data_IF_746911640174
#
_entry.id   IF_746911640174
#
_cell.length_a   1.000
_cell.length_b   1.000
_cell.length_c   1.000
_cell.angle_alpha   90.00
_cell.angle_beta   90.00
_cell.angle_gamma   90.00
#
_symmetry.space_group_name_H-M   'P 1'
#
loop_
_entity.id
_entity.type
_entity.pdbx_description
1 polymer ?
#
# COMPACT_ATOMS: atom_id res chain seq x y z
N UNK A 1 41.52 30.35 49.64
CA UNK A 1 40.32 29.57 49.32
C UNK A 1 39.70 30.45 47.83
N UNK A 2 40.55 30.14 46.96
CA UNK A 2 40.21 30.35 45.66
C UNK A 2 41.47 30.00 44.60
N UNK A 3 41.44 29.07 44.15
CA UNK A 3 42.10 28.32 42.98
C UNK A 3 41.29 26.92 42.62
N UNK A 4 40.12 26.55 42.88
CA UNK A 4 39.40 25.50 42.55
C UNK A 4 38.41 25.67 41.37
N UNK A 5 37.87 26.52 40.66
CA UNK A 5 37.33 27.11 39.43
C UNK A 5 37.74 26.19 38.53
N UNK A 6 37.05 24.86 37.81
CA UNK A 6 37.29 24.41 36.79
C UNK A 6 37.80 22.93 36.51
N UNK A 7 37.97 22.61 37.68
CA UNK A 7 38.16 20.85 38.30
C UNK A 7 37.32 20.08 39.10
N UNK A 8 36.25 19.31 38.19
CA UNK A 8 35.37 18.54 39.04
C UNK A 8 35.23 17.91 40.24
N UNK A 9 34.43 18.20 41.07
CA UNK A 9 34.38 17.04 42.02
C UNK A 9 35.77 16.20 42.58
N UNK A 10 36.78 15.76 43.25
CA UNK A 10 38.02 15.67 42.97
C UNK A 10 38.01 13.91 44.48
N UNK A 11 37.35 12.58 43.55
CA UNK A 11 36.80 11.77 44.05
C UNK A 11 38.64 10.87 44.17
N UNK A 12 38.18 10.41 45.58
CA UNK A 12 39.45 9.24 46.18
C UNK A 12 38.91 7.92 45.89
N UNK A 13 39.56 6.86 45.09
CA UNK A 13 38.51 5.52 45.34
C UNK A 13 39.41 4.55 46.43
N UNK A 14 38.94 4.43 47.49
CA UNK A 14 39.64 3.68 48.17
C UNK A 14 38.92 2.15 47.89
N UNK A 15 40.05 1.01 47.36
CA UNK A 15 39.81 -0.21 46.82
C UNK A 15 39.38 0.24 45.42
N UNK A 16 40.54 -0.86 44.79
CA UNK A 16 40.50 -1.20 42.97
C UNK A 16 39.75 -1.94 42.29
N UNK A 17 38.67 -2.63 43.67
CA UNK A 17 38.10 -4.05 42.61
C UNK A 17 36.87 -3.77 41.72
N UNK A 18 35.92 -4.39 41.43
CA UNK A 18 34.91 -4.37 40.44
C UNK A 18 34.14 -3.40 40.20
N UNK A 19 33.71 -2.46 41.50
CA UNK A 19 33.42 -1.39 42.22
C UNK A 19 33.70 -0.06 41.48
N UNK A 20 35.35 -0.38 41.58
CA UNK A 20 36.10 1.12 41.51
C UNK A 20 36.37 0.78 39.24
N UNK A 21 36.42 -0.36 39.16
CA UNK A 21 36.39 -0.23 37.60
C UNK A 21 35.29 0.15 37.03
N UNK A 22 34.19 -0.01 37.31
CA UNK A 22 32.62 0.68 37.33
C UNK A 22 32.67 1.69 37.31
N UNK A 23 33.24 2.77 38.37
CA UNK A 23 33.19 3.97 38.65
C UNK A 23 33.99 5.02 37.46
N UNK A 24 34.94 4.18 37.47
CA UNK A 24 36.23 4.94 36.70
C UNK A 24 35.43 5.09 35.11
N UNK A 25 34.74 3.65 35.00
CA UNK A 25 34.68 3.47 32.81
C UNK A 25 33.19 4.39 33.35
N UNK A 26 33.00 4.83 34.34
CA UNK A 26 31.56 5.76 34.81
C UNK A 26 31.43 7.02 34.14
N UNK A 27 32.33 7.89 35.10
CA UNK A 27 32.76 8.49 35.57
C UNK A 27 33.76 9.71 35.23
N UNK A 28 34.49 8.83 34.08
CA UNK A 28 35.49 9.18 33.27
C UNK A 28 35.64 10.20 31.89
N UNK A 29 34.48 10.66 31.80
CA UNK A 29 33.78 11.66 30.58
C UNK A 29 32.62 12.67 31.35
N UNK A 30 32.71 12.24 32.84
CA UNK A 30 31.94 13.62 33.39
C UNK A 30 32.15 14.67 33.90
N UNK A 31 32.62 15.58 33.13
CA UNK A 31 33.43 17.27 33.89
C UNK A 31 33.13 17.75 34.93
N UNK A 32 31.94 17.28 35.86
CA UNK A 32 31.60 17.45 37.41
C UNK A 32 32.07 17.00 38.15
N UNK A 33 33.12 15.38 37.91
CA UNK A 33 33.36 14.48 38.65
C UNK A 33 35.24 14.52 38.26
N UNK A 34 35.95 14.25 38.96
CA UNK A 34 37.68 14.47 38.59
C UNK A 34 37.79 12.45 39.42
N UNK A 35 38.16 11.89 38.82
CA UNK A 35 38.85 11.11 39.68
C UNK A 35 40.20 11.15 39.92
N UNK A 36 40.53 11.47 41.76
CA UNK A 36 42.41 11.79 41.70
C UNK A 36 43.68 10.95 42.22
N UNK A 37 42.78 9.52 42.26
CA UNK A 37 43.58 8.30 42.78
C UNK A 37 42.58 7.05 42.86
N UNK A 38 43.30 6.25 42.86
CA UNK A 38 42.72 4.71 43.45
C UNK A 38 43.51 4.29 44.04
N UNK A 39 43.62 3.65 45.17
CA UNK A 39 44.12 3.16 46.19
C UNK A 39 43.95 1.43 46.42
N UNK A 40 44.45 0.53 46.31
CA UNK A 40 44.27 -1.17 46.35
C UNK A 40 45.73 -1.45 46.79
N UNK A 41 45.39 -2.51 47.79
CA UNK A 41 47.25 -3.32 48.19
C UNK A 41 47.17 -4.11 46.97
N UNK A 42 46.79 -4.78 46.43
CA UNK A 42 46.23 -5.23 45.08
C UNK A 42 46.31 -4.81 43.63
N UNK A 43 47.35 -4.83 43.18
CA UNK A 43 48.10 -3.96 41.77
C UNK A 43 47.18 -5.27 40.35
N UNK A 44 46.87 -6.13 40.67
CA UNK A 44 45.75 -6.54 39.43
C UNK A 44 44.77 -6.30 39.51
N UNK A 45 43.73 -5.36 40.97
CA UNK A 45 42.61 -5.03 40.82
C UNK A 45 42.41 -4.91 39.90
N UNK A 46 40.65 -4.71 38.93
CA UNK A 46 40.06 -4.59 37.97
C UNK A 46 40.24 -3.11 37.69
N UNK A 47 39.78 -2.45 38.97
CA UNK A 47 39.89 -0.82 39.00
C UNK A 47 41.27 -0.15 39.26
N UNK A 48 42.23 -0.66 39.47
CA UNK A 48 43.67 -0.09 39.99
C UNK A 48 44.53 -0.35 38.49
N UNK A 49 44.18 -1.87 37.79
CA UNK A 49 44.33 -1.78 36.13
C UNK A 49 43.93 -0.42 35.47
N UNK A 50 42.62 -0.60 35.62
CA UNK A 50 42.73 0.08 34.42
C UNK A 50 42.92 1.79 35.26
N UNK A 51 42.74 1.98 36.06
CA UNK A 51 43.22 3.48 36.17
C UNK A 51 44.55 3.59 36.19
N UNK A 52 45.77 3.14 36.01
CA UNK A 52 46.77 2.67 35.23
C UNK A 52 46.71 3.39 33.52
N UNK A 53 45.43 2.54 33.19
CA UNK A 53 45.49 2.55 31.75
C UNK A 53 45.22 3.93 31.36
N UNK A 54 44.29 4.72 32.42
CA UNK A 54 44.36 5.75 32.24
C UNK A 54 45.18 7.40 32.70
N UNK A 55 45.68 6.77 32.99
CA UNK A 55 46.60 7.88 33.70
C UNK A 55 46.13 8.42 34.85
N UNK A 56 45.41 7.95 35.94
CA UNK A 56 45.07 8.17 36.93
C UNK A 56 46.06 7.33 38.03
N UNK A 57 46.34 8.80 39.01
CA UNK A 57 47.58 8.13 40.37
C UNK A 57 46.80 7.02 40.74
N UNK A 58 48.07 6.21 40.95
CA UNK A 58 47.61 4.52 41.83
C UNK A 58 48.24 4.49 43.29
N UNK A 59 47.70 4.20 44.58
CA UNK A 59 48.02 3.95 45.49
C UNK A 59 48.62 2.46 46.31
N UNK A 60 49.71 2.01 46.67
CA UNK A 60 49.21 0.14 47.24
C UNK A 60 48.65 0.89 48.78
N UNK A 61 49.00 2.03 49.55
CA UNK A 61 48.58 2.25 50.64
C UNK A 61 47.34 3.09 50.85
N UNK A 62 46.15 3.30 51.50
CA UNK A 62 45.33 3.63 51.45
C UNK A 62 45.54 5.39 52.37
N UNK A 63 46.17 5.05 53.07
CA UNK A 63 46.92 6.35 53.98
C UNK A 63 47.27 7.52 53.16
N UNK A 64 48.42 6.96 52.28
CA UNK A 64 49.25 7.74 51.87
C UNK A 64 48.81 8.04 50.30
N UNK A 65 47.32 7.42 49.68
CA UNK A 65 46.62 7.85 48.93
C UNK A 65 45.50 9.30 49.56
N UNK A 66 45.28 9.21 50.81
CA UNK A 66 44.42 10.21 51.19
C UNK A 66 45.10 11.23 51.42
N UNK A 67 46.66 11.38 51.91
CA UNK A 67 47.40 12.49 52.13
C UNK A 67 48.08 13.27 50.56
N UNK A 68 48.02 12.54 50.22
CA UNK A 68 48.47 12.71 48.45
C UNK A 68 47.15 13.68 47.36
N UNK A 69 45.96 12.79 47.52
CA UNK A 69 44.90 13.41 46.51
C UNK A 69 44.11 14.62 47.37
N UNK A 70 44.46 15.29 48.72
CA UNK A 70 43.79 16.22 49.22
C UNK A 70 43.71 17.44 48.86
N UNK A 71 42.46 18.35 48.43
CA UNK A 71 41.55 18.23 48.67
C UNK A 71 40.64 16.84 47.99
N UNK A 72 39.94 16.36 48.63
CA UNK A 72 38.69 15.22 47.65
C UNK A 72 37.66 14.44 48.76
N UNK A 73 36.85 13.73 47.93
CA UNK A 73 35.94 12.62 48.88
C UNK A 73 36.13 11.38 48.31
N UNK A 74 36.68 11.15 50.25
CA UNK A 74 37.10 9.39 49.40
C UNK A 74 35.68 8.59 49.20
N UNK A 75 35.32 7.84 48.36
CA UNK A 75 34.54 6.54 48.52
C UNK A 75 35.47 5.24 48.64
N UNK A 76 34.84 4.98 49.49
CA UNK A 76 35.46 3.45 50.67
C UNK A 76 34.60 2.31 49.64
N UNK A 77 35.44 1.93 49.06
CA UNK A 77 34.56 0.54 48.03
C UNK A 77 35.34 -0.73 48.45
N UNK A 78 36.32 -0.79 49.74
CA UNK A 78 36.74 -1.70 50.31
C UNK A 78 35.92 -2.81 51.03
N UNK A 79 34.66 -2.13 51.86
CA UNK A 79 33.45 -2.15 52.72
C UNK A 79 34.18 -2.51 54.72
N UNK A 80 35.52 -2.21 54.70
CA UNK A 80 36.22 -2.13 55.95
C UNK A 80 36.54 -0.77 56.63
N UNK A 81 35.40 -0.89 57.97
CA UNK A 81 35.22 -0.19 58.24
C UNK A 81 36.57 1.14 59.04
N UNK A 82 37.56 0.31 59.17
CA UNK A 82 39.20 0.71 59.35
C UNK A 82 39.50 1.81 58.88
N UNK A 83 38.86 1.46 57.03
CA UNK A 83 39.38 2.49 56.40
C UNK A 83 38.31 3.68 55.86
N UNK A 84 37.05 3.24 56.71
CA UNK A 84 35.97 4.83 56.77
C UNK A 84 36.40 5.13 57.92
N UNK A 85 37.03 5.05 58.65
CA UNK A 85 37.90 5.73 60.11
C UNK A 85 39.10 6.63 59.79
N UNK A 86 39.48 5.76 59.33
CA UNK A 86 41.32 6.63 58.87
C UNK A 86 41.27 7.59 57.54
N UNK A 87 40.26 7.14 56.72
CA UNK A 87 39.53 8.38 55.92
C UNK A 87 39.00 9.62 56.64
N UNK A 88 38.24 9.09 57.87
CA UNK A 88 37.21 10.64 58.83
C UNK A 88 38.31 11.38 59.68
N UNK A 89 39.24 10.26 59.71
CA UNK A 89 40.34 11.35 60.60
C UNK A 89 41.48 12.53 59.96
N UNK A 90 41.20 11.87 58.45
CA UNK A 90 41.86 12.67 57.41
C UNK A 90 41.20 13.64 56.69
N UNK A 91 40.00 13.72 56.43
CA UNK A 91 39.11 14.35 55.51
C UNK A 91 38.05 15.02 55.98
N UNK A 92 37.63 14.36 57.35
CA UNK A 92 36.46 14.68 58.06
C UNK A 92 35.11 13.71 57.48
N UNK A 93 34.11 13.91 58.20
CA UNK A 93 33.10 12.81 57.61
C UNK A 93 32.05 13.46 56.59
N UNK A 94 32.00 14.45 56.73
CA UNK A 94 31.11 15.17 55.80
C UNK A 94 31.79 14.66 54.19
N UNK A 95 33.33 14.04 53.83
CA UNK A 95 33.84 14.00 52.87
C UNK A 95 34.36 12.34 52.31
N UNK A 96 33.53 11.39 53.01
CA UNK A 96 34.10 10.23 53.16
C UNK A 96 32.45 9.54 53.04
N UNK A 97 32.35 8.85 51.90
CA UNK A 97 31.30 7.89 51.60
C UNK A 97 31.41 6.39 51.60
N UNK A 98 31.07 5.73 52.12
CA UNK A 98 31.41 4.74 52.85
C UNK A 98 30.35 3.50 53.20
N UNK A 99 31.00 2.01 53.01
CA UNK A 99 29.88 1.01 53.71
C UNK A 99 28.53 1.43 53.11
N UNK A 100 27.34 0.68 53.53
CA UNK A 100 26.35 0.36 53.08
C UNK A 100 25.56 1.73 52.16
N UNK A 101 26.10 3.07 52.04
CA UNK A 101 25.16 3.70 51.71
C UNK A 101 26.26 4.44 50.11
N UNK A 102 27.37 3.90 50.10
CA UNK A 102 27.96 3.86 48.86
C UNK A 102 27.34 2.88 48.40
N UNK A 103 27.39 1.23 48.72
CA UNK A 103 27.17 0.13 47.91
C UNK A 103 25.70 0.04 47.52
N UNK A 104 24.59 0.85 48.42
CA UNK A 104 23.36 1.58 47.61
C UNK A 104 23.53 2.90 46.64
N UNK A 105 23.87 3.68 46.94
CA UNK A 105 24.14 4.43 45.68
C UNK A 105 24.86 4.08 44.87
N UNK A 106 25.87 3.25 44.43
CA UNK A 106 26.29 2.53 43.07
C UNK A 106 25.08 1.29 42.59
N UNK A 107 24.14 0.52 43.67
CA UNK A 107 23.02 -0.21 43.34
C UNK A 107 21.75 0.58 42.17
N UNK A 108 21.60 1.91 42.71
CA UNK A 108 21.03 2.93 41.79
C UNK A 108 21.34 3.43 40.67
N UNK A 109 22.72 3.56 40.94
CA UNK A 109 23.40 4.82 39.05
C UNK A 109 23.54 3.09 38.58
N UNK A 110 24.11 1.83 38.58
CA UNK A 110 23.59 1.08 37.73
C UNK A 110 22.03 -0.01 37.66
N UNK A 111 21.55 0.33 38.15
CA UNK A 111 19.59 0.05 37.59
C UNK A 111 19.60 0.98 36.93
N UNK A 112 19.42 2.79 36.87
CA UNK A 112 19.63 3.89 36.42
C UNK A 112 20.06 3.88 34.82
N UNK A 113 21.38 3.11 34.69
CA UNK A 113 21.92 2.74 33.45
C UNK A 113 21.36 1.78 32.61
N UNK A 114 21.09 0.72 33.50
CA UNK A 114 20.13 -0.59 32.86
C UNK A 114 19.03 -0.31 32.10
N UNK A 115 18.56 0.86 33.36
CA UNK A 115 16.60 1.30 32.54
C UNK A 115 16.90 2.07 31.70
N UNK A 116 17.91 2.90 31.25
CA UNK A 116 18.33 4.01 30.48
C UNK A 116 19.20 3.07 28.59
N UNK A 117 19.44 2.31 29.13
CA UNK A 117 20.03 1.25 27.99
C UNK A 117 19.02 0.56 27.05
N UNK A 118 17.99 0.15 28.07
CA UNK A 118 17.23 -0.95 27.59
C UNK A 118 16.07 0.23 26.87
N UNK A 119 15.57 1.22 27.43
CA UNK A 119 14.76 2.67 26.76
C UNK A 119 15.13 2.63 25.76
N UNK A 120 16.75 3.03 25.36
CA UNK A 120 17.21 3.48 24.25
C UNK A 120 16.83 2.53 23.09
N UNK A 121 17.49 1.35 23.73
CA UNK A 121 17.14 -0.25 22.63
C UNK A 121 15.43 -0.55 22.49
N UNK A 122 14.71 -0.34 23.14
CA UNK A 122 13.10 -0.01 22.84
C UNK A 122 12.69 0.93 22.21
N UNK A 123 14.00 1.86 21.91
CA UNK A 123 13.01 3.18 20.81
C UNK A 123 13.94 2.74 19.68
N UNK A 124 15.04 2.06 19.53
CA UNK A 124 15.75 2.12 18.48
C UNK A 124 15.21 1.07 17.80
N UNK A 125 14.62 -0.17 18.86
CA UNK A 125 13.74 -1.23 17.61
C UNK A 125 12.11 -0.45 17.32
N UNK A 126 12.06 -0.21 18.00
CA UNK A 126 10.60 0.68 17.10
C UNK A 126 10.78 1.21 15.84
N UNK A 127 11.94 2.43 16.08
CA UNK A 127 12.06 3.58 14.75
C UNK A 127 12.49 2.38 13.35
N UNK A 128 13.20 1.15 13.89
CA UNK A 128 13.71 0.18 12.57
C UNK A 128 12.58 -0.33 12.31
N UNK A 129 11.42 -0.91 13.30
CA UNK A 129 10.39 -1.54 12.54
C UNK A 129 9.70 -0.55 11.83
N UNK A 130 9.36 1.01 12.07
CA UNK A 130 8.45 1.98 11.51
C UNK A 130 9.41 2.57 10.51
N UNK A 131 10.34 2.34 9.87
CA UNK A 131 11.05 2.38 8.84
C UNK A 131 11.23 1.52 8.02
N UNK A 132 11.44 -0.34 8.52
CA UNK A 132 11.02 -1.41 7.53
C UNK A 132 10.05 -1.59 7.28
N UNK A 133 8.60 -1.17 7.88
CA UNK A 133 7.36 -1.68 6.95
C UNK A 133 6.84 -0.94 5.57
N UNK A 134 6.78 -1.94 5.21
CA UNK A 134 5.84 -1.61 3.61
C UNK A 134 4.64 -0.43 3.25
N UNK A 135 3.59 -1.02 4.29
CA UNK A 135 2.76 -0.48 4.20
C UNK A 135 2.61 1.37 4.98
N UNK A 136 2.30 2.14 4.58
CA UNK A 136 2.43 3.59 5.30
C UNK A 136 1.60 3.65 6.53
N UNK A 137 2.15 4.08 7.47
CA UNK A 137 1.64 4.21 8.76
C UNK A 137 1.60 5.71 8.84
N UNK A 138 0.08 6.13 9.72
CA UNK A 138 -0.47 7.60 9.90
C UNK A 138 -0.55 7.61 11.16
N UNK A 139 -0.14 8.00 11.82
CA UNK A 139 -0.59 8.23 13.61
C UNK A 139 -0.99 9.85 13.66
N UNK A 140 -2.54 9.61 14.21
CA UNK A 140 -3.14 11.14 14.38
C UNK A 140 -3.59 11.22 15.58
N UNK A 141 -3.72 12.40 16.36
CA UNK A 141 -4.53 12.69 17.35
C UNK A 141 -6.38 12.62 16.97
N UNK A 142 -6.94 12.38 18.27
CA UNK A 142 -8.64 13.04 18.14
C UNK A 142 -8.76 14.19 17.50
N UNK A 143 -7.93 15.23 17.87
CA UNK A 143 -8.03 16.20 16.51
C UNK A 143 -7.86 15.89 14.95
N UNK A 144 -7.36 14.80 14.51
CA UNK A 144 -6.76 14.62 13.11
C UNK A 144 -5.51 15.24 12.74
N UNK A 145 -4.89 16.03 13.27
CA UNK A 145 -3.54 15.91 13.67
C UNK A 145 -3.05 14.73 13.91
N UNK A 146 -1.92 14.83 12.51
CA UNK A 146 -0.55 14.24 11.77
C UNK A 146 0.41 14.01 12.99
N UNK A 147 0.54 12.93 14.19
CA UNK A 147 1.92 13.05 14.83
C UNK A 147 2.81 12.29 14.64
N UNK A 148 2.68 11.23 13.24
CA UNK A 148 3.50 10.15 13.33
C UNK A 148 3.15 10.11 11.48
N UNK A 149 4.50 9.48 10.38
CA UNK A 149 4.03 9.50 9.04
C UNK A 149 5.52 8.90 8.77
N UNK A 150 5.66 7.53 8.46
CA UNK A 150 6.43 6.85 8.33
C UNK A 150 7.25 7.17 7.19
N UNK A 151 8.29 6.93 7.02
CA UNK A 151 9.22 6.65 5.06
C UNK A 151 8.14 5.83 3.94
N UNK A 152 7.46 5.21 4.04
CA UNK A 152 6.59 4.57 3.40
C UNK A 152 5.57 5.41 3.08
N UNK A 153 4.33 6.01 4.21
CA UNK A 153 3.72 7.19 3.59
C UNK A 153 4.30 8.48 3.08
N UNK A 154 5.34 8.81 3.17
CA UNK A 154 6.31 10.28 2.84
C UNK A 154 5.81 9.25 0.94
N UNK A 155 6.87 8.02 0.89
CA UNK A 155 6.91 7.51 -0.38
C UNK A 155 5.29 7.73 -1.35
N UNK A 156 4.11 6.85 -0.32
CA UNK A 156 3.20 7.07 -0.68
C UNK A 156 2.57 8.38 -0.95
N UNK A 157 2.62 9.56 -0.27
CA UNK A 157 1.34 10.57 -0.57
C UNK A 157 2.50 11.66 -1.57
N UNK A 158 4.03 11.42 -1.51
CA UNK A 158 4.70 12.36 -1.68
C UNK A 158 5.18 13.61 -0.93
N UNK A 159 4.80 13.80 -0.02
CA UNK A 159 5.11 14.47 1.29
C UNK A 159 6.22 14.32 2.34
N UNK A 160 7.11 14.60 2.76
CA UNK A 160 8.06 15.10 3.69
C UNK A 160 7.42 14.56 5.03
N UNK A 161 7.46 13.98 6.29
CA UNK A 161 7.07 14.32 7.78
C UNK A 161 6.93 15.29 8.02
N UNK A 162 8.50 16.36 7.66
CA UNK A 162 8.44 17.71 8.32
C UNK A 162 7.23 18.62 7.99
N UNK A 163 6.60 18.09 6.64
CA UNK A 163 5.83 19.01 5.88
C UNK A 163 4.57 18.80 6.09
N UNK A 164 3.83 17.88 6.85
CA UNK A 164 2.78 17.10 7.90
C UNK A 164 2.28 16.69 9.10
N UNK A 165 3.75 16.78 9.49
CA UNK A 165 3.83 16.67 11.01
C UNK A 165 2.48 17.69 11.88
N UNK A 166 1.96 17.91 12.79
CA UNK A 166 0.86 19.02 13.07
C UNK A 166 0.20 19.42 11.86
N UNK A 167 -0.10 19.18 11.25
CA UNK A 167 -1.16 18.91 9.80
C UNK A 167 -2.63 18.58 10.19
N UNK A 168 -3.44 18.94 9.53
CA UNK A 168 -4.88 17.87 9.25
C UNK A 168 -4.77 16.86 8.49
N UNK A 169 -4.96 15.72 8.77
CA UNK A 169 -4.86 14.60 7.90
C UNK A 169 -5.84 15.03 6.75
N UNK A 170 -7.25 15.33 6.74
CA UNK A 170 -7.81 15.83 5.47
C UNK A 170 -7.09 17.07 4.47
N UNK A 171 -6.06 16.89 4.65
CA UNK A 171 -5.26 17.29 3.28
C UNK A 171 -4.55 16.19 2.54
N UNK A 172 -4.52 14.82 3.13
CA UNK A 172 -4.31 13.59 2.08
C UNK A 172 -5.53 12.82 1.41
N UNK A 173 -6.73 13.48 1.57
CA UNK A 173 -8.15 13.07 0.55
C UNK A 173 -8.71 14.39 0.00
N UNK A 174 -9.41 13.91 -0.88
CA UNK A 174 -10.12 14.79 -2.04
C UNK A 174 -11.24 15.71 -1.16
N UNK A 175 -11.29 16.75 -1.52
CA UNK A 175 -12.18 18.14 -0.95
C UNK A 175 -13.86 17.54 -0.70
N UNK A 176 -14.51 16.37 -1.49
CA UNK A 176 -15.52 15.64 -1.67
C UNK A 176 -15.77 14.85 0.11
N UNK A 177 -14.30 14.31 0.39
CA UNK A 177 -14.49 13.62 1.18
C UNK A 177 -13.92 13.93 2.57
N UNK A 178 -13.71 15.23 2.70
CA UNK A 178 -12.92 16.09 3.55
C UNK A 178 -13.95 16.40 5.05
N UNK A 179 -15.26 16.66 4.48
CA UNK A 179 -16.32 17.10 5.16
C UNK A 179 -17.21 15.41 6.06
N UNK A 180 -16.67 14.64 5.22
CA UNK A 180 -17.55 13.18 5.82
C UNK A 180 -16.16 12.91 6.90
N UNK A 181 -14.98 13.06 6.32
CA UNK A 181 -14.34 12.52 7.87
C UNK A 181 -13.96 13.09 8.98
N UNK A 182 -14.37 13.92 9.01
CA UNK A 182 -14.83 15.10 10.14
C UNK A 182 -15.49 14.73 11.42
N UNK A 183 -16.65 14.08 10.48
CA UNK A 183 -17.59 14.10 10.89
C UNK A 183 -17.66 12.23 11.47
N UNK A 184 -16.91 11.23 10.64
CA UNK A 184 -17.01 9.68 11.10
C UNK A 184 -16.39 10.15 12.67
N UNK A 185 -14.87 10.75 12.61
CA UNK A 185 -14.18 10.67 13.80
C UNK A 185 -15.08 11.10 15.13
N UNK A 186 -15.84 12.41 14.91
CA UNK A 186 -16.53 13.08 15.98
C UNK A 186 -17.75 12.08 16.47
N UNK A 187 -18.32 10.97 15.26
CA UNK A 187 -19.33 10.13 15.48
C UNK A 187 -18.86 8.91 16.12
N UNK A 188 -17.59 8.33 15.66
CA UNK A 188 -16.94 7.40 16.96
C UNK A 188 -16.85 8.06 17.88
N UNK A 189 -16.04 8.94 18.21
CA UNK A 189 -15.44 9.76 19.86
C UNK A 189 -16.80 9.42 20.67
N UNK A 190 -18.29 9.84 19.57
CA UNK A 190 -19.82 10.26 20.74
C UNK A 190 -20.27 8.87 21.32
N UNK A 191 -20.25 7.99 20.16
CA UNK A 191 -21.13 6.69 20.08
C UNK A 191 -20.56 5.32 20.31
N UNK A 192 -18.93 5.25 20.09
CA UNK A 192 -18.04 3.95 20.22
C UNK A 192 -18.40 3.14 19.27
N UNK A 193 -19.14 3.82 18.25
CA UNK A 193 -20.09 2.84 16.82
C UNK A 193 -18.69 3.23 15.88
N UNK A 194 -18.09 2.16 15.46
CA UNK A 194 -16.96 2.04 14.39
C UNK A 194 -17.67 2.40 13.07
N UNK A 195 -17.90 2.71 12.12
CA UNK A 195 -17.46 2.20 10.68
C UNK A 195 -16.56 1.94 9.86
N UNK A 196 -15.41 2.52 10.74
CA UNK A 196 -13.91 2.08 9.96
C UNK A 196 -13.07 1.75 11.18
N UNK A 197 -12.99 2.30 12.12
CA UNK A 197 -12.18 1.84 13.65
C UNK A 197 -12.04 0.10 13.86
N UNK A 198 -11.19 -0.13 14.06
CA UNK A 198 -11.49 -1.89 14.41
C UNK A 198 -12.33 -2.62 13.68
N UNK A 199 -11.86 -2.21 12.16
CA UNK A 199 -13.19 -3.04 11.69
C UNK A 199 -12.04 -3.56 9.92
N UNK A 200 -12.24 -4.31 9.06
CA UNK A 200 -11.27 -4.98 7.94
C UNK A 200 -11.19 -3.64 7.35
N UNK A 201 -10.37 -3.66 6.92
CA UNK A 201 -9.38 -2.87 5.48
C UNK A 201 -10.45 -1.90 4.56
N UNK A 202 -10.51 -0.88 4.29
CA UNK A 202 -11.65 -0.36 3.66
C UNK A 202 -11.02 0.75 2.35
N UNK A 203 -11.58 0.14 0.83
CA UNK A 203 -11.13 1.04 -0.10
C UNK A 203 -11.58 2.43 0.24
N UNK A 204 -11.01 3.38 0.16
CA UNK A 204 -10.65 5.21 0.07
C UNK A 204 -10.58 5.99 -0.98
N UNK A 205 -10.39 7.07 -1.13
CA UNK A 205 -9.88 7.82 -1.91
C UNK A 205 -9.00 8.83 -1.33
N UNK A 206 -7.56 8.70 -1.97
CA UNK A 206 -6.46 9.32 -1.37
C UNK A 206 -6.09 10.30 -2.38
N UNK A 207 -5.42 11.45 -2.13
CA UNK A 207 -4.66 12.55 -2.81
C UNK A 207 -3.41 12.74 -2.12
N UNK A 208 -2.29 12.70 -3.50
CA UNK A 208 -1.45 13.35 -3.36
C UNK A 208 -0.58 14.42 -3.43
N UNK A 209 0.53 14.95 -3.12
CA UNK A 209 1.01 16.29 -2.74
C UNK A 209 0.97 17.04 -4.37
N UNK A 210 1.51 16.17 -5.51
CA UNK A 210 0.23 16.60 -6.86
C UNK A 210 -0.49 16.84 -7.47
N UNK A 211 -1.94 16.64 -6.07
CA UNK A 211 -2.56 16.66 -6.56
C UNK A 211 -3.12 15.64 -7.06
N UNK A 212 -2.95 14.44 -7.60
CA UNK A 212 -3.08 13.11 -8.02
C UNK A 212 -4.09 11.72 -7.35
N UNK A 213 -5.41 11.89 -7.87
CA UNK A 213 -6.50 10.96 -6.68
C UNK A 213 -5.94 9.90 -6.76
N UNK A 214 -6.03 8.57 -6.45
CA UNK A 214 -5.77 7.36 -6.54
C UNK A 214 -6.44 6.36 -5.48
N UNK A 215 -6.62 4.94 -5.44
CA UNK A 215 -7.55 4.34 -4.46
C UNK A 215 -6.58 3.91 -3.79
N UNK A 216 -7.23 3.99 -2.25
CA UNK A 216 -6.73 3.70 -1.23
C UNK A 216 -7.16 2.69 -0.06
N UNK A 217 -6.18 1.64 0.09
CA UNK A 217 -6.91 0.77 0.99
C UNK A 217 -6.12 1.65 2.38
N UNK A 218 -7.13 1.15 3.33
CA UNK A 218 -7.22 2.09 4.62
C UNK A 218 -7.81 1.01 6.09
N UNK A 219 -6.99 1.22 7.03
CA UNK A 219 -7.14 0.04 8.09
C UNK A 219 -7.08 1.46 9.25
N UNK A 220 -8.19 1.47 10.21
CA UNK A 220 -7.72 2.72 11.16
C UNK A 220 -7.79 1.68 12.64
N UNK A 221 -6.72 1.93 13.64
CA UNK A 221 -7.22 0.86 14.62
C UNK A 221 -7.22 2.40 15.85
N UNK A 222 -7.38 2.12 17.38
CA UNK A 222 -7.78 2.95 18.25
C UNK A 222 -6.33 2.39 19.25
N UNK A 223 -5.91 3.84 19.71
CA UNK A 223 -4.66 3.94 20.43
C UNK A 223 -5.10 4.65 21.59
N UNK A 224 -5.08 4.06 22.80
CA UNK A 224 -4.85 4.94 23.84
C UNK A 224 -3.86 5.15 24.60
N UNK A 225 -2.87 6.13 24.81
CA UNK A 225 -1.74 6.53 25.71
C UNK A 225 -2.15 6.79 26.70
N UNK A 226 -1.65 7.66 28.03
CA UNK A 226 -1.37 8.44 28.67
C UNK A 226 -1.95 9.51 28.92
N UNK A 227 -1.48 10.32 27.57
CA UNK A 227 -1.29 11.65 27.55
C UNK A 227 -2.42 12.15 26.22
N UNK A 228 -3.44 11.01 25.78
CA UNK A 228 -5.04 10.66 24.78
C UNK A 228 -4.67 9.77 24.06
N UNK A 229 -6.13 10.30 23.14
CA UNK A 229 -6.60 9.04 22.36
C UNK A 229 -5.73 9.09 21.17
N UNK A 230 -5.39 8.10 20.29
CA UNK A 230 -4.76 8.63 19.15
C UNK A 230 -5.52 7.16 18.59
N UNK A 231 -5.32 8.14 16.71
CA UNK A 231 -5.91 6.71 15.39
C UNK A 231 -4.36 6.55 14.78
N UNK A 232 -4.23 5.17 14.64
CA UNK A 232 -3.08 4.67 13.54
C UNK A 232 -3.84 4.49 12.40
N UNK A 233 -3.20 4.70 11.32
CA UNK A 233 -3.96 4.75 9.92
C UNK A 233 -3.04 3.75 9.42
N UNK A 234 -3.04 2.48 8.90
CA UNK A 234 -2.02 1.76 7.97
C UNK A 234 -2.89 1.90 6.61
N UNK A 235 -2.27 2.29 5.94
CA UNK A 235 -2.44 2.37 4.38
C UNK A 235 -1.54 1.69 3.19
N UNK A 236 -2.52 1.35 2.09
CA UNK A 236 -1.50 0.89 1.07
C UNK A 236 -2.55 1.39 -0.08
N UNK A 237 -1.09 1.68 -1.02
CA UNK A 237 -1.54 1.42 -2.67
C UNK A 237 -2.24 1.08 -3.27
N UNK A 238 -3.53 0.87 -3.75
CA UNK A 238 -4.09 -0.36 -4.44
C UNK A 238 -4.42 0.05 -6.14
N UNK A 239 -4.19 1.00 -6.45
CA UNK A 239 -3.62 1.37 -7.48
C UNK A 239 -3.32 0.05 -8.91
N UNK A 240 -1.97 -0.57 -8.69
CA UNK A 240 -2.32 -1.39 -9.45
C UNK A 240 -3.03 -2.65 -9.29
N UNK A 241 -3.51 -3.26 -8.13
CA UNK A 241 -4.36 -4.20 -7.81
C UNK A 241 -5.26 -4.00 -9.17
N UNK A 242 -6.11 -2.70 -8.75
CA UNK A 242 -7.04 -2.58 -9.40
C UNK A 242 -7.01 -2.58 -11.05
N UNK A 243 -5.90 -2.07 -11.42
CA UNK A 243 -5.57 -1.41 -13.08
C UNK A 243 -5.52 -3.00 -13.51
N UNK A 244 -5.19 -4.30 -12.68
CA UNK A 244 -4.56 -5.07 -13.04
C UNK A 244 -6.37 -6.14 -13.05
N UNK A 245 -6.93 -5.89 -11.62
CA UNK A 245 -8.55 -6.39 -12.10
C UNK A 245 -9.27 -5.57 -12.72
N UNK A 246 -9.03 -4.48 -13.68
CA UNK A 246 -10.12 -4.14 -14.66
C UNK A 246 -9.28 -4.60 -15.90
N UNK A 247 -8.01 -4.66 -15.85
CA UNK A 247 -7.57 -5.08 -17.40
C UNK A 247 -7.80 -6.84 -17.37
N UNK A 248 -7.99 -7.77 -16.08
CA UNK A 248 -8.37 -9.06 -16.19
C UNK A 248 -9.65 -8.86 -16.78
N UNK A 249 -10.51 -7.63 -16.27
CA UNK A 249 -11.96 -7.42 -16.35
C UNK A 249 -12.37 -7.42 -18.35
N UNK A 250 -11.41 -6.48 -18.58
CA UNK A 250 -11.46 -6.48 -20.22
C UNK A 250 -10.82 -7.87 -20.99
N UNK A 251 -10.08 -8.31 -20.65
CA UNK A 251 -9.85 -9.20 -21.11
C UNK A 251 -10.59 -10.68 -21.27
N UNK A 252 -11.37 -10.90 -20.19
CA UNK A 252 -12.49 -11.41 -20.02
C UNK A 252 -13.80 -11.84 -20.83
N UNK A 253 -13.99 -10.22 -21.11
CA UNK A 253 -15.22 -9.59 -21.54
C UNK A 253 -15.45 -8.90 -23.38
N UNK A 254 -14.15 -8.43 -23.59
CA UNK A 254 -14.02 -7.81 -24.46
C UNK A 254 -12.53 -8.14 -25.79
N UNK A 255 -13.13 -8.23 -26.91
CA UNK A 255 -11.92 -8.38 -27.79
C UNK A 255 -10.90 -7.53 -27.58
N UNK A 256 -9.50 -7.65 -27.67
CA UNK A 256 -8.31 -7.08 -27.23
C UNK A 256 -8.16 -6.35 -28.41
N UNK A 257 -8.50 -7.07 -29.91
CA UNK A 257 -8.33 -5.77 -31.18
C UNK A 257 -9.59 -5.22 -31.19
N UNK A 258 -10.95 -5.73 -31.35
CA UNK A 258 -11.66 -4.11 -31.48
C UNK A 258 -11.99 -3.74 -30.25
N UNK A 259 -12.53 -4.16 -29.31
CA UNK A 259 -12.66 -3.44 -28.21
C UNK A 259 -14.23 -3.93 -28.38
N UNK A 260 -15.07 -4.69 -28.94
CA UNK A 260 -16.15 -5.17 -28.95
C UNK A 260 -16.13 -6.13 -27.99
N UNK A 261 -17.44 -6.70 -27.42
CA UNK A 261 -18.12 -7.33 -26.51
C UNK A 261 -17.31 -9.08 -27.44
N UNK A 262 -16.07 -9.62 -26.72
CA UNK A 262 -16.07 -11.02 -26.97
C UNK A 262 -17.28 -12.21 -26.95
N UNK A 263 -16.81 -13.29 -27.01
CA UNK A 263 -17.75 -14.57 -27.33
C UNK A 263 -18.41 -14.84 -25.90
N UNK A 264 -17.55 -14.48 -25.01
CA UNK A 264 -18.14 -15.05 -23.08
C UNK A 264 -19.27 -14.12 -22.76
N UNK A 265 -19.13 -12.37 -23.33
CA UNK A 265 -19.89 -11.31 -23.10
C UNK A 265 -21.13 -11.19 -23.32
N UNK A 266 -21.05 -11.89 -24.61
CA UNK A 266 -22.16 -11.85 -25.92
C UNK A 266 -22.90 -12.98 -25.50
N UNK A 267 -22.95 -14.15 -24.88
CA UNK A 267 -23.52 -15.66 -24.69
C UNK A 267 -24.38 -14.56 -23.48
N UNK A 268 -23.49 -14.09 -22.44
CA UNK A 268 -23.86 -13.44 -21.17
C UNK A 268 -25.49 -12.64 -21.22
N UNK A 269 -24.92 -11.99 -22.48
CA UNK A 269 -26.48 -10.82 -22.84
C UNK A 269 -26.97 -11.45 -23.49
N UNK A 270 -26.87 -12.39 -24.43
CA UNK A 270 -27.67 -13.19 -24.94
C UNK A 270 -28.76 -14.06 -24.30
N UNK A 271 -28.55 -14.20 -23.29
CA UNK A 271 -28.88 -15.15 -22.16
C UNK A 271 -29.81 -14.27 -21.65
N UNK A 272 -29.54 -13.02 -21.01
CA UNK A 272 -30.27 -12.11 -20.12
C UNK A 272 -31.07 -11.56 -21.12
N UNK A 273 -30.72 -11.31 -22.25
CA UNK A 273 -32.15 -10.77 -23.06
C UNK A 273 -32.82 -11.56 -23.69
N UNK A 274 -32.91 -13.02 -24.21
CA UNK A 274 -33.59 -14.20 -24.33
C UNK A 274 -34.65 -13.92 -22.61
N UNK A 275 -34.01 -14.31 -21.52
CA UNK A 275 -34.79 -13.80 -20.21
C UNK A 275 -35.78 -13.21 -20.29
N UNK A 276 -35.43 -12.05 -20.05
CA UNK A 276 -36.22 -10.81 -20.80
C UNK A 276 -37.20 -10.81 -21.28
N UNK A 277 -37.19 -11.17 -22.81
CA UNK A 277 -37.71 -11.24 -24.14
C UNK A 277 -38.99 -12.24 -23.43
N UNK A 278 -38.56 -13.53 -22.87
CA UNK A 278 -39.09 -14.82 -22.90
C UNK A 278 -40.71 -13.46 -21.31
N UNK A 279 -40.62 -12.88 -20.67
CA UNK A 279 -40.25 -12.33 -19.66
C UNK A 279 -41.45 -11.57 -20.06
N UNK A 280 -41.55 -10.87 -21.32
CA UNK A 280 -42.26 -9.01 -21.79
C UNK A 280 -42.86 -9.29 -22.93
N UNK A 281 -42.82 -10.64 -23.21
CA UNK A 281 -43.23 -11.25 -24.72
C UNK A 281 -42.96 -10.21 -26.04
N UNK A 282 -41.46 -9.74 -25.72
CA UNK A 282 -41.18 -9.29 -27.11
C UNK A 282 -40.35 -9.83 -27.77
N UNK A 283 -40.34 -9.88 -28.90
CA UNK A 283 -39.34 -10.07 -29.66
C UNK A 283 -37.75 -10.02 -29.68
N UNK A 284 -36.84 -10.50 -29.68
CA UNK A 284 -35.43 -9.77 -30.27
C UNK A 284 -34.62 -10.88 -31.43
N UNK A 285 -33.63 -10.33 -31.62
CA UNK A 285 -32.86 -10.66 -33.56
C UNK A 285 -31.23 -10.89 -32.89
N UNK A 286 -31.04 -11.76 -33.57
CA UNK A 286 -29.37 -12.76 -33.72
C UNK A 286 -28.99 -12.37 -34.85
N UNK A 287 -28.39 -11.57 -35.31
CA UNK A 287 -27.59 -11.79 -36.86
C UNK A 287 -26.25 -12.27 -36.04
N UNK A 288 -25.81 -13.31 -37.04
CA UNK A 288 -24.66 -13.88 -37.80
C UNK A 288 -23.79 -13.31 -38.83
N UNK A 289 -23.04 -13.04 -38.10
CA UNK A 289 -22.26 -11.81 -39.56
C UNK A 289 -20.52 -12.40 -39.95
N UNK A 290 -20.13 -12.62 -41.49
CA UNK A 290 -18.57 -13.39 -41.58
C UNK A 290 -18.24 -12.57 -42.50
N UNK A 291 -16.79 -11.43 -43.04
CA UNK A 291 -16.31 -10.97 -43.61
C UNK A 291 -16.05 -11.64 -44.67
N UNK A 292 -16.63 -11.35 -45.74
CA UNK A 292 -16.29 -11.62 -47.05
C UNK A 292 -15.14 -11.38 -47.73
N UNK A 293 -14.39 -11.88 -48.50
CA UNK A 293 -12.96 -11.61 -48.29
C UNK A 293 -12.41 -11.36 -47.45
N UNK A 294 -11.80 -11.62 -46.34
CA UNK A 294 -10.91 -11.27 -45.29
C UNK A 294 -10.16 -11.81 -45.54
N UNK A 295 -9.98 -13.03 -45.44
CA UNK A 295 -8.73 -13.98 -45.59
C UNK A 295 -7.59 -13.67 -47.07
N UNK A 296 -8.31 -13.66 -47.77
CA UNK A 296 -7.07 -12.88 -49.38
C UNK A 296 -6.70 -11.36 -48.47
N UNK A 297 -7.18 -10.76 -48.19
CA UNK A 297 -6.64 -9.66 -47.14
C UNK A 297 -5.05 -9.68 -47.00
N UNK A 298 -5.36 -10.44 -45.46
CA UNK A 298 -4.30 -11.19 -44.38
C UNK A 298 -3.36 -12.07 -45.45
N UNK A 299 -3.45 -12.84 -46.81
CA UNK A 299 -2.56 -13.65 -47.35
C UNK A 299 -2.01 -12.40 -48.17
N UNK A 300 -2.63 -11.77 -48.17
CA UNK A 300 -2.07 -10.29 -49.19
C UNK A 300 -1.17 -8.92 -49.33
N UNK A 301 -1.60 -8.95 -47.93
CA UNK A 301 -1.76 -7.40 -46.94
C UNK A 301 -0.50 -7.69 -45.73
N UNK A 302 -0.50 -9.01 -45.79
CA UNK A 302 -0.50 -8.95 -44.23
C UNK A 302 -1.50 -8.96 -42.78
N UNK A 303 -1.03 -9.79 -41.67
CA UNK A 303 -1.73 -9.83 -39.83
C UNK A 303 -2.51 -8.15 -40.04
N UNK A 304 -1.09 -7.46 -40.14
CA UNK A 304 -1.06 -5.98 -39.75
C UNK A 304 -2.05 -4.70 -40.22
N UNK A 305 -2.67 -5.53 -41.35
CA UNK A 305 -3.23 -4.57 -42.67
C UNK A 305 -4.86 -5.53 -42.12
N UNK A 306 -4.95 -6.77 -41.95
CA UNK A 306 -6.10 -7.19 -41.09
C UNK A 306 -6.67 -6.95 -39.79
N UNK A 307 -5.85 -6.41 -39.23
CA UNK A 307 -6.12 -5.97 -38.05
C UNK A 307 -6.60 -4.78 -38.16
N UNK A 308 -6.66 -3.75 -39.15
CA UNK A 308 -6.92 -2.44 -39.24
C UNK A 308 -8.00 -2.67 -39.92
N UNK A 309 -8.26 -3.70 -40.52
CA UNK A 309 -9.75 -3.76 -41.09
C UNK A 309 -10.65 -4.11 -40.45
N UNK A 310 -10.49 -5.29 -39.57
CA UNK A 310 -11.03 -5.39 -38.30
C UNK A 310 -11.69 -4.79 -37.60
N UNK A 311 -10.75 -3.21 -37.11
CA UNK A 311 -11.27 -2.11 -35.77
C UNK A 311 -11.88 -1.48 -36.71
N UNK A 312 -11.73 -1.18 -38.43
CA UNK A 312 -12.86 -0.20 -39.12
C UNK A 312 -14.26 -0.85 -38.77
N UNK A 313 -14.30 -2.38 -39.30
CA UNK A 313 -15.23 -2.90 -39.39
C UNK A 313 -15.84 -2.68 -38.68
N UNK A 314 -15.59 -2.82 -37.06
CA UNK A 314 -16.17 -2.54 -35.65
C UNK A 314 -16.94 -1.18 -35.77
N UNK A 315 -16.15 -0.56 -36.01
CA UNK A 315 -16.13 0.66 -35.91
C UNK A 315 -17.64 1.54 -36.51
N UNK A 316 -17.66 0.78 -37.46
CA UNK A 316 -18.52 0.74 -38.91
C UNK A 316 -19.76 -0.03 -38.51
N UNK A 317 -20.19 -1.36 -37.58
CA UNK A 317 -20.97 -2.21 -37.00
C UNK A 317 -21.27 -1.06 -36.05
N UNK A 318 -20.84 -0.53 -35.08
CA UNK A 318 -21.05 0.29 -33.89
C UNK A 318 -22.39 1.19 -34.30
N UNK A 319 -21.62 1.98 -35.29
CA UNK A 319 -22.51 3.24 -36.04
C UNK A 319 -23.49 3.03 -36.68
N UNK A 320 -23.97 1.92 -36.91
CA UNK A 320 -24.99 1.57 -37.31
C UNK A 320 -26.30 0.91 -36.13
N UNK A 321 -25.99 0.94 -35.31
CA UNK A 321 -26.80 -0.17 -33.87
C UNK A 321 -27.08 1.06 -33.03
N UNK A 322 -28.29 0.82 -32.32
CA UNK A 322 -28.20 1.76 -30.97
C UNK A 322 -27.65 1.35 -29.69
N UNK A 323 -27.50 1.81 -29.18
CA UNK A 323 -26.54 1.59 -27.86
C UNK A 323 -27.04 0.57 -27.08
N UNK A 324 -28.40 0.53 -26.41
CA UNK A 324 -29.36 -0.81 -26.43
C UNK A 324 -28.77 -2.09 -27.75
N UNK A 325 -28.16 -1.66 -28.34
CA UNK A 325 -27.76 -3.65 -28.95
C UNK A 325 -26.24 -3.57 -28.74
N UNK A 326 -26.13 -5.14 -28.95
CA UNK A 326 -24.88 -5.07 -29.02
C UNK A 326 -24.28 -5.81 -30.08
N UNK A 327 -22.72 -5.23 -30.22
CA UNK A 327 -22.07 -5.58 -31.72
C UNK A 327 -21.02 -6.61 -30.99
N UNK A 328 -20.75 -7.70 -30.82
CA UNK A 328 -19.88 -8.83 -30.48
C UNK A 328 -18.78 -8.97 -31.58
N UNK A 329 -17.88 -9.43 -31.23
CA UNK A 329 -16.38 -10.04 -31.91
C UNK A 329 -16.02 -11.28 -31.76
N UNK A 330 -16.66 -13.01 -32.35
CA UNK A 330 -16.79 -13.88 -31.65
C UNK A 330 -15.51 -14.81 -31.88
N UNK A 331 -15.11 -14.21 -32.89
CA UNK A 331 -13.19 -15.03 -33.59
C UNK A 331 -13.31 -14.61 -34.83
N UNK A 332 -11.97 -15.01 -35.15
CA UNK A 332 -11.49 -14.68 -36.34
C UNK A 332 -11.94 -13.48 -37.65
N UNK A 333 -12.85 -13.68 -38.62
CA UNK A 333 -13.59 -12.29 -38.94
C UNK A 333 -14.67 -12.56 -38.36
N UNK A 334 -15.32 -13.50 -37.90
CA UNK A 334 -17.22 -13.67 -37.33
C UNK A 334 -17.46 -12.34 -36.24
N UNK A 335 -18.27 -11.95 -37.00
CA UNK A 335 -19.40 -11.23 -35.48
C UNK A 335 -20.89 -10.91 -35.18
N UNK A 336 -21.32 -10.82 -34.72
CA UNK A 336 -22.64 -11.13 -34.06
C UNK A 336 -23.11 -9.84 -33.70
N UNK A 337 -24.50 -9.69 -34.16
CA UNK A 337 -25.46 -8.27 -33.80
C UNK A 337 -26.52 -8.91 -32.47
N UNK A 338 -26.52 -8.49 -31.73
CA UNK A 338 -28.09 -8.57 -30.94
C UNK A 338 -28.81 -7.29 -30.40
N UNK A 339 -29.95 -7.67 -31.60
CA UNK A 339 -31.46 -6.90 -30.95
C UNK A 339 -31.87 -7.11 -30.13
N UNK A 340 -32.03 -6.61 -28.61
CA UNK A 340 -33.43 -7.15 -27.42
C UNK A 340 -34.51 -6.81 -27.53
N UNK A 341 -34.63 -5.63 -28.62
CA UNK A 341 -35.89 -5.65 -28.40
C UNK A 341 -36.25 -5.10 -29.72
N UNK A 342 -37.21 -5.52 -30.85
CA UNK A 342 -37.52 -5.53 -32.10
C UNK A 342 -39.14 -5.50 -32.17
N UNK A 343 -39.32 -4.82 -33.33
CA UNK A 343 -40.75 -4.71 -33.74
C UNK A 343 -40.73 -5.56 -34.80
N UNK A 344 -40.42 -6.54 -34.95
CA UNK A 344 -41.01 -7.69 -35.77
C UNK A 344 -39.59 -7.66 -36.60
N UNK A 345 -39.77 -8.55 -38.36
CA UNK A 345 -38.46 -8.48 -38.74
C UNK A 345 -38.35 -7.69 -39.60
N UNK A 346 -39.33 -6.80 -40.39
CA UNK A 346 -38.59 -5.50 -40.90
C UNK A 346 -37.33 -5.17 -40.18
N UNK A 347 -37.52 -4.48 -38.67
CA UNK A 347 -36.76 -4.02 -37.86
C UNK A 347 -34.85 -4.95 -38.12
N UNK A 348 -34.97 -6.27 -37.71
CA UNK A 348 -33.57 -6.97 -38.15
C UNK A 348 -33.20 -6.71 -39.43
N UNK A 349 -34.28 -7.20 -40.78
CA UNK A 349 -33.87 -6.94 -41.95
C UNK A 349 -32.79 -5.26 -42.24
N UNK A 350 -33.77 -4.51 -41.56
CA UNK A 350 -33.32 -2.98 -41.68
C UNK A 350 -31.83 -2.74 -41.01
N UNK A 351 -31.60 -3.63 -39.53
CA UNK A 351 -30.33 -3.48 -39.33
C UNK A 351 -29.41 -4.07 -40.32
N UNK A 352 -29.53 -5.41 -40.58
CA UNK A 352 -28.74 -6.05 -41.23
C UNK A 352 -28.42 -5.20 -42.52
N UNK A 353 -29.63 -4.75 -43.10
CA UNK A 353 -29.16 -4.18 -44.48
C UNK A 353 -28.27 -2.86 -44.15
N UNK A 354 -28.32 -2.33 -43.48
CA UNK A 354 -27.35 -1.15 -42.68
C UNK A 354 -26.18 -1.36 -42.76
N UNK A 355 -26.07 -2.71 -41.95
CA UNK A 355 -24.20 -3.53 -41.52
C UNK A 355 -23.55 -3.43 -43.21
N UNK A 356 -24.37 -4.20 -43.69
CA UNK A 356 -23.85 -4.68 -45.31
C UNK A 356 -24.02 -3.35 -45.80
N UNK A 357 -24.92 -2.38 -46.35
CA UNK A 357 -24.20 -1.22 -46.88
C UNK A 357 -22.93 -0.91 -46.50
N UNK A 358 -22.78 -0.36 -44.85
CA UNK A 358 -21.79 0.29 -44.19
C UNK A 358 -20.29 -0.20 -44.51
N UNK A 359 -20.16 -1.70 -45.27
CA UNK A 359 -19.39 -2.31 -45.84
C UNK A 359 -19.19 -2.23 -47.20
N UNK A 360 -20.32 -1.44 -48.08
CA UNK A 360 -20.18 -1.33 -49.13
C UNK A 360 -18.73 -0.18 -49.73
N UNK A 361 -18.86 0.59 -48.84
CA UNK A 361 -17.44 1.71 -49.17
C UNK A 361 -15.99 0.97 -48.48
N UNK A 362 -14.63 1.18 -49.22
CA UNK A 362 -13.84 0.51 -48.96
C UNK A 362 -13.19 0.85 -47.75
N UNK A 363 -12.54 -0.21 -46.83
CA UNK A 363 -11.69 0.12 -45.83
C UNK A 363 -10.76 0.61 -46.08
N UNK A 364 -9.69 2.20 -45.61
CA UNK A 364 -8.92 2.40 -45.66
C UNK A 364 -8.23 2.14 -44.68
N UNK A 365 -7.34 1.27 -44.95
CA UNK A 365 -6.11 0.36 -43.89
C UNK A 365 -4.67 0.67 -44.37
N UNK A 366 -3.86 2.35 -43.56
CA UNK A 366 -2.78 2.89 -43.88
C UNK A 366 -3.01 3.47 -45.52
N UNK A 367 -2.21 2.84 -46.09
CA UNK A 367 -2.17 3.50 -48.11
C UNK A 367 -2.90 2.46 -48.66
N UNK A 368 -3.05 1.41 -47.88
CA UNK A 368 -3.99 0.46 -48.68
C UNK A 368 -5.69 0.46 -48.38
N UNK A 369 -6.48 0.68 -49.77
CA UNK A 369 -7.84 0.64 -49.59
C UNK A 369 -8.44 -0.67 -50.10
N UNK A 370 -8.99 -1.47 -48.70
CA UNK A 370 -9.38 -3.20 -49.21
C UNK A 370 -10.75 -3.03 -49.40
N UNK A 371 -11.37 -3.79 -50.24
CA UNK A 371 -13.05 -4.11 -50.86
C UNK A 371 -12.85 -5.19 -49.98
N UNK A 372 -13.84 -5.32 -49.31
CA UNK A 372 -14.60 -6.60 -48.15
C UNK A 372 -16.21 -6.27 -48.47
N UNK A 373 -16.59 -7.43 -48.55
CA UNK A 373 -18.61 -7.77 -47.99
C UNK A 373 -18.81 -8.37 -46.84
N UNK A 374 -19.99 -8.80 -46.53
CA UNK A 374 -20.31 -9.88 -45.13
C UNK A 374 -21.44 -10.61 -45.58
N UNK A 375 -21.40 -11.91 -45.00
CA UNK A 375 -22.59 -12.19 -45.56
C UNK A 375 -23.25 -12.48 -44.05
N UNK A 376 -25.00 -12.51 -44.04
CA UNK A 376 -25.40 -12.23 -42.55
C UNK A 376 -26.81 -12.92 -42.67
N UNK A 377 -26.64 -13.81 -41.68
CA UNK A 377 -27.99 -14.66 -41.30
C UNK A 377 -28.53 -13.93 -40.31
N UNK A 378 -29.69 -14.11 -40.33
CA UNK A 378 -30.86 -13.58 -39.19
C UNK A 378 -31.83 -14.65 -38.29
N UNK A 379 -31.52 -14.51 -36.92
CA UNK A 379 -32.85 -15.44 -36.79
C UNK A 379 -33.33 -14.86 -35.18
N UNK A 380 -34.83 -14.85 -35.23
CA UNK A 380 -35.39 -14.25 -34.35
C UNK A 380 -35.77 -14.96 -33.04
N UNK A 381 -36.02 -14.54 -32.16
CA UNK A 381 -36.43 -15.40 -30.96
C UNK A 381 -37.70 -14.96 -30.34
N UNK A 382 -38.99 -15.53 -30.53
CA UNK A 382 -38.58 -17.19 -30.05
C UNK A 382 -39.28 -17.59 -31.68
N UNK A 383 -39.13 -17.32 -32.82
CA UNK A 383 -39.87 -17.97 -34.05
C UNK A 383 -38.71 -19.34 -34.41
N UNK A 384 -37.66 -18.58 -34.44
CA UNK A 384 -36.35 -19.13 -34.79
C UNK A 384 -35.32 -20.02 -33.62
N UNK A 385 -35.94 -20.74 -32.89
CA UNK A 385 -35.51 -20.97 -31.57
C UNK A 385 -35.65 -20.94 -30.39
N UNK A 386 -35.89 -21.72 -29.40
CA UNK A 386 -36.33 -21.52 -27.82
C UNK A 386 -35.59 -21.04 -26.70
N UNK A 387 -33.92 -21.72 -27.53
CA UNK A 387 -33.01 -21.28 -26.17
C UNK A 387 -31.60 -20.72 -26.99
N UNK A 388 -30.76 -20.86 -26.47
CA UNK A 388 -29.42 -19.88 -27.20
C UNK A 388 -28.54 -20.52 -28.10
N UNK A 389 -28.57 -22.11 -28.05
CA UNK A 389 -27.80 -22.82 -28.85
C UNK A 389 -28.50 -22.65 -29.90
N UNK A 390 -30.08 -23.27 -29.88
CA UNK A 390 -30.79 -22.97 -31.44
C UNK A 390 -30.98 -21.82 -31.92
N UNK A 391 -30.95 -20.78 -31.34
CA UNK A 391 -31.24 -19.40 -31.94
C UNK A 391 -29.80 -19.30 -32.78
N UNK A 392 -28.28 -19.49 -32.16
CA UNK A 392 -27.38 -18.93 -32.65
C UNK A 392 -27.12 -20.12 -33.58
N UNK A 393 -27.65 -21.62 -33.49
CA UNK A 393 -27.51 -21.83 -34.95
C UNK A 393 -28.26 -21.83 -36.25
N UNK A 394 -29.10 -21.60 -35.64
CA UNK A 394 -29.95 -21.19 -36.73
C UNK A 394 -29.29 -19.80 -37.39
N UNK A 395 -29.18 -18.74 -36.43
CA UNK A 395 -28.50 -17.53 -37.42
C UNK A 395 -27.08 -18.16 -38.19
N UNK A 396 -26.42 -18.87 -37.45
CA UNK A 396 -25.00 -19.24 -38.95
C UNK A 396 -25.54 -20.23 -39.31
N UNK A 397 -26.54 -21.16 -39.55
CA UNK A 397 -26.90 -21.83 -40.62
C UNK A 397 -27.55 -20.62 -41.70
N UNK A 398 -28.53 -20.02 -41.74
CA UNK A 398 -28.82 -18.80 -42.65
C UNK A 398 -27.60 -18.04 -43.14
N UNK A 399 -26.39 -17.59 -42.46
CA UNK A 399 -25.07 -17.10 -42.74
C UNK A 399 -24.64 -17.75 -43.32
N UNK A 400 -24.00 -19.14 -43.41
CA UNK A 400 -23.75 -20.16 -44.07
C UNK A 400 -24.22 -20.13 -45.64
N UNK A 401 -26.13 -20.61 -45.73
CA UNK A 401 -26.16 -20.30 -46.46
C UNK A 401 -26.59 -18.78 -47.72
N UNK A 402 -26.33 -17.93 -46.78
CA UNK A 402 -25.95 -16.24 -47.63
C UNK A 402 -24.44 -16.56 -48.49
N UNK A 403 -23.65 -17.00 -47.72
CA UNK A 403 -22.36 -17.70 -48.45
C UNK A 403 -22.25 -18.21 -49.30
N UNK A 404 -23.33 -19.24 -49.67
CA UNK A 404 -23.50 -20.28 -50.54
C UNK A 404 -23.95 -19.74 -51.77
N UNK A 405 -25.06 -18.58 -51.12
CA UNK A 405 -25.78 -18.44 -52.16
C UNK A 405 -25.08 -16.54 -52.99
N UNK A 406 -23.72 -16.98 -53.20
CA UNK A 406 -23.12 -15.92 -54.06
C UNK A 406 -22.47 -14.56 -52.79
N UNK A 407 -22.26 -14.94 -51.47
CA UNK A 407 -21.87 -13.99 -50.99
C UNK A 407 -22.84 -12.24 -50.68
N UNK A 408 -21.86 -11.17 -49.61
CA UNK A 408 -22.44 -9.89 -49.67
C UNK A 408 -24.15 -9.64 -49.50
N UNK A 409 -24.90 -10.86 -49.17
CA UNK A 409 -26.25 -10.39 -48.97
C UNK A 409 -26.71 -11.37 -47.32
N UNK A 410 -27.82 -11.05 -46.94
CA UNK A 410 -28.61 -11.02 -45.81
C UNK A 410 -30.16 -12.47 -46.41
N UNK A 411 -29.72 -13.20 -45.36
CA UNK A 411 -30.52 -14.30 -45.12
C UNK A 411 -31.28 -14.49 -43.72
N UNK A 412 -32.12 -14.76 -43.96
CA UNK A 412 -33.40 -14.93 -42.73
C UNK A 412 -33.28 -16.36 -42.79
N UNK A 413 -33.15 -16.76 -41.35
CA UNK A 413 -33.52 -18.21 -40.98
C UNK A 413 -35.04 -18.55 -41.25
N UNK A 414 -35.53 -19.99 -42.14
CA UNK A 414 -36.57 -20.31 -42.27
C UNK A 414 -36.85 -21.14 -41.14
N UNK A 415 -38.39 -20.82 -40.74
CA UNK A 415 -39.09 -21.43 -40.01
C UNK A 415 -38.82 -23.06 -40.00
N UNK A 416 -38.84 -23.58 -41.35
CA UNK A 416 -38.80 -25.08 -41.58
C UNK A 416 -37.26 -25.27 -41.38
N UNK A 417 -36.92 -25.85 -40.55
CA UNK A 417 -35.60 -26.65 -40.58
C UNK A 417 -35.66 -28.29 -40.91
N UNK A 418 -34.43 -28.57 -42.05
CA UNK A 418 -34.70 -29.80 -42.39
C UNK A 418 -34.86 -30.65 -40.87
#
# INVERSE_FOLDING_TARGET
>A
MEALQGIGQPILLLGGGKGARAMIETLWEEEQVCIVGVADPNPDAPGFRLAQERGIPTFSDALEALKACKPCIAVNLTGLSSISEAAVAELGAERVLGGEEARLIWLMIDKLKQAKRELERSQAEMQAILHAAVDGIIVIRSSGEIVLFNAAAEGLFGYAAEEVLGRNVCMLMPEAERKQHAEYIHRYLRTGKSHIIGREAREVTALRKNGESFPLELSVNRLDLDDGLYFVGVVRDISARKQAEEKIRQLAHYDALTGLPNRSLFFERLSQAMAQARRYGHQLGLLFIDLDGFKPINDKHGHDIGDLVLKEVARRFRQCVRESDTVARIGGDEFVVLLPELEGLEGARSVANKLLQALAEPVQAKDVSCSLGCSIGVALFPDHGRDVDQLVKQADLAMYEAKRAGKNKVRIADEDGL
#
